data_IF_208186319570
#
_entry.id   IF_208186319570
#
_cell.length_a   1.000
_cell.length_b   1.000
_cell.length_c   1.000
_cell.angle_alpha   90.00
_cell.angle_beta   90.00
_cell.angle_gamma   90.00
#
_symmetry.space_group_name_H-M   'P 1'
#
loop_
_entity.id
_entity.type
_entity.pdbx_description
1 polymer ?
#
# COMPACT_ATOMS: atom_id res chain seq x y z
N UNK A 1 4.78 5.08 -28.52
CA UNK A 1 4.39 5.92 -26.84
C UNK A 1 2.69 5.92 -26.91
N UNK A 2 2.61 6.04 -28.00
CA UNK A 2 1.26 6.18 -28.52
C UNK A 2 0.19 5.00 -27.79
N UNK A 3 0.65 3.84 -28.40
CA UNK A 3 0.01 2.42 -27.74
C UNK A 3 -0.07 2.21 -26.75
N UNK A 4 1.57 2.62 -25.58
CA UNK A 4 0.86 2.67 -24.47
C UNK A 4 -0.01 3.14 -23.51
N UNK A 5 -0.22 4.85 -24.08
CA UNK A 5 -1.41 5.39 -23.52
C UNK A 5 -2.84 4.82 -23.96
N UNK A 6 -3.08 4.38 -25.19
CA UNK A 6 -4.22 4.02 -25.63
C UNK A 6 -4.39 2.79 -24.83
N UNK A 7 -3.61 1.56 -24.73
CA UNK A 7 -3.93 0.58 -23.73
C UNK A 7 -4.04 1.26 -22.55
N UNK A 8 -2.89 1.38 -21.42
CA UNK A 8 -3.81 2.44 -19.98
C UNK A 8 -4.61 2.92 -20.01
N UNK A 9 -5.47 3.75 -20.96
CA UNK A 9 -6.76 4.51 -20.99
C UNK A 9 -7.50 3.65 -21.10
N UNK A 10 -7.69 2.24 -22.04
CA UNK A 10 -8.51 1.55 -22.22
C UNK A 10 -8.37 0.57 -21.26
N UNK A 11 -7.51 -0.16 -20.21
CA UNK A 11 -7.55 -0.86 -19.25
C UNK A 11 -7.93 -0.10 -17.99
N UNK A 12 -7.81 1.36 -17.68
CA UNK A 12 -8.32 2.09 -16.83
C UNK A 12 -9.68 2.28 -16.82
N UNK A 13 -10.16 2.63 -17.82
CA UNK A 13 -11.39 2.82 -18.24
C UNK A 13 -12.23 1.52 -18.36
N UNK A 14 -11.41 0.31 -18.46
CA UNK A 14 -12.27 -1.03 -18.33
C UNK A 14 -12.81 -1.23 -16.91
N UNK A 15 -11.67 -0.95 -16.01
CA UNK A 15 -11.66 -1.32 -14.63
C UNK A 15 -12.82 -0.64 -14.19
N UNK A 16 -12.82 0.71 -14.30
CA UNK A 16 -14.03 1.91 -13.72
C UNK A 16 -15.39 1.57 -14.09
N UNK A 17 -15.36 1.08 -15.44
CA UNK A 17 -16.59 0.58 -16.25
C UNK A 17 -17.12 -0.77 -15.45
N UNK A 18 -16.48 -1.61 -15.21
CA UNK A 18 -16.91 -2.58 -14.00
C UNK A 18 -17.22 -2.10 -12.56
N UNK A 19 -16.60 -1.25 -12.45
CA UNK A 19 -16.59 -0.99 -10.69
C UNK A 19 -17.76 -0.08 -10.46
N UNK A 20 -18.17 0.89 -11.87
CA UNK A 20 -19.23 1.64 -11.44
C UNK A 20 -20.65 0.53 -12.04
N UNK A 21 -20.52 -0.55 -12.69
CA UNK A 21 -21.59 -1.28 -13.66
C UNK A 21 -22.32 -2.31 -11.71
N UNK A 22 -21.03 -2.82 -11.10
CA UNK A 22 -22.01 -3.26 -10.09
C UNK A 22 -22.40 -2.62 -9.00
N UNK A 23 -22.57 -0.94 -9.09
CA UNK A 23 -23.47 -0.55 -7.92
C UNK A 23 -24.70 -1.16 -7.59
N UNK A 24 -25.47 -1.42 -8.38
CA UNK A 24 -26.65 -1.89 -8.28
C UNK A 24 -26.91 -3.34 -7.47
N UNK A 25 -26.22 -3.93 -7.24
CA UNK A 25 -25.87 -5.34 -6.50
C UNK A 25 -25.26 -5.38 -5.45
N UNK A 26 -24.58 -4.09 -5.40
CA UNK A 26 -23.37 -3.56 -4.05
C UNK A 26 -24.41 -3.24 -3.03
N UNK A 27 -25.62 -2.41 -3.64
CA UNK A 27 -26.26 -2.20 -2.73
C UNK A 27 -27.80 -2.66 -2.30
N UNK A 28 -27.88 -3.85 -3.01
CA UNK A 28 -29.43 -4.81 -2.40
C UNK A 28 -28.56 -5.73 -1.54
N UNK A 29 -30.11 -6.81 -1.06
CA UNK A 29 -29.95 -7.90 -0.04
C UNK A 29 -28.24 -8.57 0.37
N UNK A 30 -27.86 -9.27 1.53
CA UNK A 30 -26.66 -9.11 2.02
C UNK A 30 -26.08 -10.55 0.55
N UNK A 31 -26.48 -11.78 -0.04
CA UNK A 31 -26.41 -12.09 -1.03
C UNK A 31 -25.64 -11.24 -2.66
N UNK A 32 -26.50 -10.64 -2.37
CA UNK A 32 -26.20 -9.89 -4.03
C UNK A 32 -25.26 -8.65 -3.87
N UNK A 33 -24.89 -8.47 -2.91
CA UNK A 33 -23.49 -7.61 -2.45
C UNK A 33 -22.72 -8.42 -2.60
N UNK A 34 -22.16 -9.90 -2.10
CA UNK A 34 -20.98 -10.73 -2.58
C UNK A 34 -20.76 -11.26 -3.82
N UNK A 35 -21.93 -11.34 -4.94
CA UNK A 35 -21.98 -11.55 -5.82
C UNK A 35 -21.08 -10.19 -6.55
N UNK A 36 -21.74 -8.73 -6.79
CA UNK A 36 -21.41 -7.81 -7.29
C UNK A 36 -20.00 -7.45 -6.61
N UNK A 37 -19.37 -7.71 -5.39
CA UNK A 37 -17.83 -7.72 -4.95
C UNK A 37 -16.83 -8.43 -5.42
N UNK A 38 -17.72 -9.95 -6.35
CA UNK A 38 -17.01 -11.19 -7.08
C UNK A 38 -16.79 -10.60 -8.15
N UNK A 39 -17.85 -10.09 -8.77
CA UNK A 39 -17.66 -9.34 -10.20
C UNK A 39 -16.73 -8.70 -10.22
N UNK A 40 -16.75 -7.58 -9.42
CA UNK A 40 -16.02 -6.16 -9.15
C UNK A 40 -14.34 -6.46 -9.26
N UNK A 41 -13.95 -7.66 -8.23
CA UNK A 41 -12.81 -8.21 -8.15
C UNK A 41 -12.60 -8.78 -9.48
N UNK A 42 -13.11 -9.35 -9.40
CA UNK A 42 -12.75 -10.24 -10.78
C UNK A 42 -12.61 -9.45 -12.07
N UNK A 43 -13.29 -8.20 -12.59
CA UNK A 43 -12.57 -7.39 -13.59
C UNK A 43 -12.09 -6.58 -13.23
N UNK A 44 -12.18 -6.02 -12.51
CA UNK A 44 -10.90 -4.91 -12.21
C UNK A 44 -9.72 -5.65 -11.81
N UNK A 45 -9.30 -6.66 -11.38
CA UNK A 45 -8.28 -7.70 -11.63
C UNK A 45 -7.51 -7.94 -12.67
N UNK A 46 -8.54 -8.27 -13.84
CA UNK A 46 -8.55 -8.60 -15.35
C UNK A 46 -8.16 -7.17 -16.14
N UNK A 47 -8.18 -6.30 -15.75
CA UNK A 47 -8.42 -4.91 -16.26
C UNK A 47 -7.04 -4.51 -16.91
N UNK A 48 -5.84 -4.89 -16.02
CA UNK A 48 -4.08 -4.36 -16.30
C UNK A 48 -3.60 -5.74 -17.10
N UNK A 49 -4.02 -6.67 -17.61
CA UNK A 49 -3.69 -7.39 -18.90
C UNK A 49 -4.08 -7.04 -20.12
N UNK A 50 -5.04 -5.95 -20.22
CA UNK A 50 -5.26 -5.13 -21.44
C UNK A 50 -3.92 -4.22 -22.20
N UNK A 51 -2.58 -4.49 -20.96
CA UNK A 51 -1.44 -3.36 -21.58
C UNK A 51 -0.72 -4.81 -21.73
N UNK A 52 -0.15 -4.93 -22.97
CA UNK A 52 1.03 -5.80 -23.51
C UNK A 52 2.13 -5.96 -22.34
N UNK A 53 2.94 -7.21 -22.43
CA UNK A 53 4.21 -7.65 -21.92
C UNK A 53 4.84 -7.00 -21.37
N UNK A 54 5.30 -6.27 -22.48
CA UNK A 54 6.71 -5.25 -22.65
C UNK A 54 6.57 -3.82 -21.53
N UNK A 55 5.21 -3.67 -21.26
CA UNK A 55 4.84 -2.07 -20.72
C UNK A 55 4.90 -2.39 -19.21
N UNK A 56 6.08 -2.95 -18.77
CA UNK A 56 5.91 -3.36 -17.31
C UNK A 56 5.58 -2.09 -16.50
N UNK A 57 6.38 -0.77 -16.57
CA UNK A 57 6.08 0.29 -15.86
C UNK A 57 4.56 0.50 -15.52
N UNK A 58 4.10 0.50 -17.16
CA UNK A 58 2.49 1.16 -17.29
C UNK A 58 1.60 -0.15 -16.73
N UNK A 59 1.52 -1.03 -16.30
CA UNK A 59 1.07 -2.18 -16.12
C UNK A 59 1.16 -1.98 -14.45
N UNK A 60 2.33 -1.65 -14.02
CA UNK A 60 2.38 -1.83 -12.39
C UNK A 60 1.58 -0.67 -11.97
N UNK A 61 1.37 0.88 -12.71
CA UNK A 61 0.52 2.03 -12.56
C UNK A 61 -0.59 1.95 -12.69
N UNK A 62 -1.26 0.87 -13.72
CA UNK A 62 -2.83 0.75 -13.40
C UNK A 62 -2.84 -0.50 -12.33
N UNK A 63 -2.18 -1.61 -12.52
CA UNK A 63 -2.39 -2.72 -11.25
C UNK A 63 -2.26 -2.29 -9.76
N UNK A 64 -1.80 -0.55 -9.50
CA UNK A 64 -2.00 0.14 -7.80
C UNK A 64 -3.76 0.73 -8.18
N UNK A 65 -3.92 0.96 -8.92
CA UNK A 65 -5.20 2.00 -9.73
C UNK A 65 -6.19 0.91 -9.46
N UNK A 66 -6.18 -0.33 -9.84
CA UNK A 66 -7.17 -0.91 -9.78
C UNK A 66 -7.03 -1.77 -8.21
N UNK A 67 -6.12 -2.14 -7.56
CA UNK A 67 -6.42 -2.60 -6.25
C UNK A 67 -6.83 -1.18 -5.21
N UNK A 68 -6.25 0.10 -5.61
CA UNK A 68 -7.41 0.84 -4.84
C UNK A 68 -9.09 0.64 -5.22
N UNK A 69 -9.14 0.29 -6.35
CA UNK A 69 -10.60 0.22 -6.64
C UNK A 69 -11.26 -0.72 -6.18
N UNK A 70 -10.14 -1.91 -6.24
CA UNK A 70 -11.20 -2.87 -5.16
C UNK A 70 -11.36 -2.75 -3.86
N UNK A 71 -10.16 -2.14 -2.71
CA UNK A 71 -10.21 -1.44 -1.81
C UNK A 71 -11.80 -0.97 -1.52
N UNK A 72 -12.03 -0.09 -2.45
CA UNK A 72 -13.28 1.12 -2.23
C UNK A 72 -14.00 0.13 -2.78
N UNK A 73 -14.47 -0.43 -3.48
CA UNK A 73 -15.73 -1.27 -3.78
C UNK A 73 -15.70 -2.68 -2.53
N UNK A 74 -14.74 -2.93 -2.56
CA UNK A 74 -15.09 -4.31 -1.32
C UNK A 74 -15.63 -3.20 0.21
N UNK A 75 -14.77 -2.29 0.38
CA UNK A 75 -15.42 -1.19 1.58
C UNK A 75 -16.84 -0.86 1.26
N UNK A 76 -17.50 -0.59 0.05
CA UNK A 76 -18.39 0.00 -0.17
C UNK A 76 -20.16 -1.26 0.23
N UNK A 77 -19.11 -2.26 -0.42
CA UNK A 77 -20.19 -3.43 -0.34
C UNK A 77 -20.30 -3.82 1.39
N UNK A 78 -19.15 -4.36 1.72
CA UNK A 78 -19.01 -4.42 3.38
C UNK A 78 -20.40 -3.33 4.37
N UNK A 79 -20.00 -1.70 3.86
CA UNK A 79 -21.10 -1.25 4.80
C UNK A 79 -22.65 -0.73 4.37
N UNK A 80 -22.80 -1.34 2.92
CA UNK A 80 -24.01 -1.35 2.37
C UNK A 80 -24.52 -2.90 2.80
N UNK A 81 -23.78 -3.58 2.88
CA UNK A 81 -24.17 -5.16 4.18
C UNK A 81 -24.74 -4.70 5.31
N UNK A 82 -24.16 -3.36 5.89
CA UNK A 82 -23.83 -3.53 7.67
C UNK A 82 -25.08 -2.17 7.82
N UNK A 83 -25.42 -1.80 6.49
CA UNK A 83 -27.30 -0.91 6.65
C UNK A 83 -25.94 0.51 6.75
N UNK A 84 -25.14 0.51 7.07
CA UNK A 84 -24.26 1.94 7.58
C UNK A 84 -24.03 2.84 5.97
N UNK A 85 -23.78 2.31 4.94
CA UNK A 85 -23.95 2.87 3.65
C UNK A 85 -25.27 3.74 3.05
N UNK A 86 -26.66 3.31 3.52
CA UNK A 86 -27.13 3.83 3.14
C UNK A 86 -27.95 5.09 3.35
N UNK A 87 -28.40 5.93 3.31
CA UNK A 87 -28.91 6.03 1.43
C UNK A 87 -28.16 6.78 0.38
N UNK A 88 -27.14 6.12 0.46
CA UNK A 88 -25.92 6.51 -0.03
C UNK A 88 -26.51 6.89 -1.56
N UNK A 89 -26.28 7.84 -2.25
CA UNK A 89 -26.50 7.90 -3.76
C UNK A 89 -25.77 7.39 -4.74
N UNK A 90 -25.97 6.90 -5.96
CA UNK A 90 -25.08 6.60 -6.86
C UNK A 90 -24.26 7.46 -6.98
N UNK A 91 -24.15 8.87 -7.38
CA UNK A 91 -23.46 10.08 -6.98
C UNK A 91 -22.39 9.96 -5.84
N UNK A 92 -22.86 9.65 -4.63
CA UNK A 92 -21.98 9.91 -3.72
C UNK A 92 -20.77 8.37 -3.69
N UNK A 93 -21.44 7.38 -3.94
CA UNK A 93 -20.54 6.07 -4.33
C UNK A 93 -19.59 6.43 -5.82
N UNK A 94 -20.04 7.28 -6.95
CA UNK A 94 -19.12 7.12 -8.11
C UNK A 94 -18.16 8.29 -7.43
N UNK A 95 -18.26 9.56 -6.95
CA UNK A 95 -17.59 9.92 -6.60
C UNK A 95 -16.26 9.20 -5.27
N UNK A 96 -16.68 8.43 -4.47
CA UNK A 96 -15.95 7.86 -4.06
C UNK A 96 -14.86 7.02 -4.49
N UNK A 97 -15.18 6.29 -5.82
CA UNK A 97 -14.30 5.98 -6.72
C UNK A 97 -13.35 6.32 -7.24
N UNK A 98 -13.62 7.99 -6.90
CA UNK A 98 -12.48 8.64 -7.63
C UNK A 98 -10.88 8.35 -6.97
N UNK A 99 -9.49 7.90 -7.25
CA UNK A 99 -8.67 7.09 -7.22
C UNK A 99 -7.66 8.67 -6.06
N UNK A 100 -9.06 9.69 -5.47
CA UNK A 100 -7.89 10.80 -4.69
C UNK A 100 -8.99 11.15 -3.91
N UNK A 101 -8.91 11.05 -2.40
CA UNK A 101 -7.27 10.84 -2.12
C UNK A 101 -6.56 9.81 -2.17
N UNK A 102 -5.09 9.64 -2.59
CA UNK A 102 -4.52 8.12 -2.94
C UNK A 102 -5.01 6.93 -1.95
N UNK A 103 -4.89 6.22 -2.30
CA UNK A 103 -4.74 5.07 -1.45
C UNK A 103 -5.67 5.27 0.03
N UNK A 104 -6.58 4.28 -0.59
CA UNK A 104 -7.79 3.75 0.21
C UNK A 104 -8.39 4.66 1.20
N UNK A 105 -9.20 5.35 0.68
CA UNK A 105 -10.73 5.73 2.14
C UNK A 105 -11.67 4.93 2.55
N UNK A 106 -11.96 4.60 3.20
CA UNK A 106 -13.15 4.07 3.92
C UNK A 106 -14.40 4.90 3.59
N UNK A 107 -15.52 4.35 3.02
CA UNK A 107 -16.74 5.17 2.40
C UNK A 107 -17.30 6.21 3.98
N UNK A 108 -17.49 7.70 3.57
CA UNK A 108 -18.03 8.38 4.14
C UNK A 108 -17.20 8.81 5.41
N UNK A 109 -15.88 8.44 5.42
CA UNK A 109 -15.29 8.93 6.95
C UNK A 109 -14.56 10.03 6.15
N UNK A 110 -14.23 10.53 5.04
CA UNK A 110 -13.40 11.34 4.30
C UNK A 110 -14.25 12.36 4.03
N UNK A 111 -14.44 13.76 5.02
CA UNK A 111 -15.08 14.54 4.18
C UNK A 111 -14.05 15.86 3.71
N UNK A 112 -14.56 16.57 2.83
CA UNK A 112 -13.75 17.32 2.06
C UNK A 112 -14.05 18.57 3.65
N UNK A 113 -12.91 19.12 4.50
CA UNK A 113 -12.95 20.20 5.22
C UNK A 113 -11.90 21.12 5.07
N UNK A 114 -12.77 22.49 4.61
CA UNK A 114 -12.15 23.13 4.33
C UNK A 114 -10.70 23.57 5.82
N UNK A 115 -9.44 22.99 5.04
CA UNK A 115 -8.64 23.01 5.75
C UNK A 115 -7.71 24.54 5.57
N UNK A 116 -7.08 25.13 6.34
CA UNK A 116 -6.14 26.63 5.63
C UNK A 116 -4.63 25.52 4.94
N UNK A 117 -4.54 26.04 3.78
CA UNK A 117 -3.34 25.37 3.27
C UNK A 117 -2.41 26.79 3.42
N UNK A 118 -1.32 26.46 4.32
CA UNK A 118 -0.08 27.38 5.02
C UNK A 118 0.84 27.51 3.35
N UNK A 119 1.60 28.80 3.85
CA UNK A 119 2.92 28.84 3.05
C UNK A 119 3.91 27.25 3.73
N UNK A 120 3.96 27.19 4.66
CA UNK A 120 4.46 25.77 5.51
C UNK A 120 3.98 24.65 4.57
N UNK A 121 2.76 24.44 4.76
CA UNK A 121 2.42 23.15 4.03
C UNK A 121 2.98 23.34 2.47
N UNK A 122 3.13 24.55 1.64
CA UNK A 122 3.54 24.75 0.26
C UNK A 122 4.91 23.69 0.15
N UNK A 123 5.75 24.24 1.47
CA UNK A 123 7.21 24.00 1.66
C UNK A 123 7.85 22.92 1.81
N UNK A 124 6.22 22.05 2.70
CA UNK A 124 6.83 20.75 2.61
C UNK A 124 6.91 19.81 1.35
N UNK A 125 5.33 20.22 1.00
CA UNK A 125 5.47 19.95 -0.46
C UNK A 125 6.01 19.64 -1.46
N UNK A 126 6.62 20.90 -1.75
CA UNK A 126 8.24 21.05 -2.37
C UNK A 126 8.98 20.70 -2.19
N UNK A 127 9.48 20.76 -1.05
CA UNK A 127 11.02 20.07 -0.32
C UNK A 127 10.39 18.38 -0.45
N UNK A 128 9.19 17.98 -0.06
CA UNK A 128 9.28 16.08 -0.11
C UNK A 128 9.20 15.57 -1.94
N UNK A 129 8.97 16.70 -2.41
CA UNK A 129 8.78 16.22 -3.98
C UNK A 129 10.23 16.27 -4.56
N UNK A 130 10.77 17.57 -3.87
CA UNK A 130 12.25 17.76 -4.64
C UNK A 130 13.38 16.24 -3.62
N UNK A 131 13.64 16.13 -2.49
CA UNK A 131 14.20 15.11 -1.94
C UNK A 131 13.55 13.81 -2.62
N UNK A 132 12.39 13.94 -2.71
CA UNK A 132 11.95 12.32 -3.29
C UNK A 132 12.82 12.16 -4.38
N UNK A 133 12.60 13.15 -5.78
CA UNK A 133 13.26 13.21 -6.60
C UNK A 133 14.94 12.80 -6.45
N UNK A 134 15.48 13.60 -5.67
CA UNK A 134 16.82 13.32 -5.39
C UNK A 134 17.27 12.07 -4.88
N UNK A 135 16.84 11.30 -3.86
CA UNK A 135 16.64 9.73 -3.66
C UNK A 135 16.61 8.89 -4.63
N UNK A 136 15.50 9.34 -5.44
CA UNK A 136 15.01 8.43 -6.62
C UNK A 136 16.25 8.39 -7.76
N UNK A 137 16.86 9.58 -7.94
CA UNK A 137 17.79 9.92 -8.77
C UNK A 137 19.19 9.08 -8.46
N UNK A 138 19.22 9.02 -6.80
CA UNK A 138 20.86 8.90 -6.32
C UNK A 138 20.09 7.11 -6.80
N UNK A 139 19.21 6.63 -6.28
CA UNK A 139 18.39 5.27 -6.56
C UNK A 139 19.12 4.85 -7.81
N UNK A 140 18.86 5.12 -9.16
CA UNK A 140 19.24 5.19 -10.37
C UNK A 140 20.54 5.17 -10.97
N UNK A 141 21.13 5.91 -9.96
CA UNK A 141 22.84 6.17 -10.05
C UNK A 141 23.72 5.00 -9.30
N UNK A 142 23.12 4.60 -8.17
CA UNK A 142 24.19 3.93 -7.52
C UNK A 142 24.48 2.66 -8.05
N UNK A 143 24.23 1.97 -9.22
CA UNK A 143 24.82 1.08 -9.90
C UNK A 143 26.55 1.70 -10.84
N UNK A 144 26.33 3.37 -11.33
CA UNK A 144 28.10 3.25 -10.83
C UNK A 144 28.65 3.72 -10.01
N UNK A 145 28.42 3.14 -8.46
CA UNK A 145 29.16 3.35 -7.27
C UNK A 145 29.81 1.89 -7.39
N UNK A 146 31.59 1.99 -7.47
CA UNK A 146 32.33 0.88 -7.32
C UNK A 146 32.17 -0.39 -5.70
N UNK A 147 31.79 0.56 -4.79
CA UNK A 147 31.49 0.27 -3.94
C UNK A 147 29.83 -0.44 -3.47
N UNK A 148 28.89 -0.22 -3.94
CA UNK A 148 27.74 -0.59 -3.63
C UNK A 148 28.10 -1.96 -4.91
N UNK A 149 28.24 -1.95 -6.04
CA UNK A 149 28.60 -2.90 -6.76
C UNK A 149 29.15 -4.33 -6.81
N UNK A 150 30.35 -3.73 -5.63
CA UNK A 150 31.16 -4.84 -5.53
C UNK A 150 30.84 -5.94 -3.97
N UNK A 151 29.75 -5.34 -3.31
CA UNK A 151 29.12 -5.55 -1.74
C UNK A 151 27.72 -5.43 -1.72
N UNK A 152 27.48 -6.66 -1.80
CA UNK A 152 25.67 -6.70 -1.61
C UNK A 152 24.99 -5.93 0.05
N UNK A 153 25.90 -6.45 0.38
CA UNK A 153 25.70 -5.70 2.02
C UNK A 153 25.33 -4.69 2.02
N UNK A 154 26.32 -3.54 1.72
CA UNK A 154 26.34 -2.38 1.35
C UNK A 154 25.48 -1.93 0.76
N UNK A 155 25.40 -2.28 -0.81
CA UNK A 155 24.38 -2.29 -1.50
C UNK A 155 22.66 -1.80 -0.74
N UNK A 156 22.79 -3.45 -0.28
CA UNK A 156 21.26 -3.37 0.54
C UNK A 156 21.04 -2.64 1.49
N UNK A 157 22.14 -2.63 2.60
CA UNK A 157 21.42 -1.60 3.81
C UNK A 157 21.22 -0.37 3.15
N UNK A 158 22.15 0.13 2.20
CA UNK A 158 21.94 2.01 1.55
C UNK A 158 20.47 1.68 0.65
N UNK A 159 19.82 0.85 0.35
CA UNK A 159 18.88 0.30 -0.55
C UNK A 159 17.40 0.31 0.26
N UNK A 160 17.77 -0.15 1.41
CA UNK A 160 16.49 -0.73 2.69
C UNK A 160 16.29 1.09 3.19
N UNK A 161 17.66 2.11 3.24
CA UNK A 161 17.61 3.31 4.11
C UNK A 161 16.91 4.11 2.97
N UNK A 162 17.25 4.40 1.84
CA UNK A 162 16.41 4.64 0.43
C UNK A 162 15.43 4.64 0.59
N UNK A 163 14.79 3.34 0.48
CA UNK A 163 13.79 2.78 0.41
C UNK A 163 12.57 3.43 1.57
N UNK A 164 13.29 3.42 3.03
CA UNK A 164 12.56 3.54 3.67
C UNK A 164 11.91 5.51 3.75
N UNK A 165 13.21 6.46 3.01
CA UNK A 165 13.47 7.86 2.91
C UNK A 165 11.82 7.64 2.21
N UNK A 166 12.00 7.33 0.69
CA UNK A 166 11.28 7.23 -0.17
C UNK A 166 9.98 7.33 0.35
N UNK A 167 9.37 6.35 0.81
CA UNK A 167 8.04 6.11 1.24
C UNK A 167 7.59 7.30 2.55
N UNK A 168 8.46 7.67 3.51
CA UNK A 168 8.20 8.52 4.55
C UNK A 168 7.96 10.06 3.54
N UNK A 169 8.75 10.12 2.52
CA UNK A 169 8.78 11.28 1.68
C UNK A 169 7.79 11.67 0.66
N UNK A 170 7.17 10.67 0.21
CA UNK A 170 5.60 10.20 -0.46
C UNK A 170 4.52 10.43 0.46
N UNK A 171 4.55 9.83 1.76
CA UNK A 171 3.65 9.94 2.49
C UNK A 171 3.66 11.90 2.93
N UNK A 172 4.77 12.17 3.07
CA UNK A 172 4.69 13.58 3.76
C UNK A 172 3.81 14.59 2.08
N UNK A 173 4.42 14.42 1.09
CA UNK A 173 4.00 15.04 0.08
C UNK A 173 2.52 14.83 -0.62
N UNK A 174 2.37 13.15 0.10
CA UNK A 174 0.78 13.12 -0.83
C UNK A 174 -0.13 13.51 0.37
N UNK A 175 0.08 13.38 1.53
CA UNK A 175 -0.85 14.30 2.87
C UNK A 175 -0.76 15.88 2.82
N UNK A 176 0.55 16.87 2.02
CA UNK A 176 0.26 17.96 1.86
C UNK A 176 -0.32 18.23 0.31
N UNK A 177 -0.34 17.61 -0.15
CA UNK A 177 -1.54 17.61 -1.50
C UNK A 177 -3.22 17.42 -1.23
N UNK A 178 -2.94 16.34 -0.35
CA UNK A 178 -4.86 16.22 -0.24
C UNK A 178 -5.03 17.07 0.42
N UNK A 179 -4.31 17.92 1.39
CA UNK A 179 -4.35 19.14 2.22
C UNK A 179 -4.91 20.49 1.23
N UNK A 180 -4.03 20.53 0.27
CA UNK A 180 -3.99 21.71 -0.80
C UNK A 180 -5.39 21.41 -1.64
N UNK A 181 -6.23 19.94 -1.57
CA UNK A 181 -7.28 19.90 -2.39
C UNK A 181 -8.70 20.10 -1.14
N UNK A 182 -7.93 20.24 -0.13
CA UNK A 182 -9.13 20.51 1.07
C UNK A 182 -9.91 19.18 2.07
N UNK A 183 -8.90 17.98 1.79
CA UNK A 183 -9.09 17.15 2.32
C UNK A 183 -8.36 16.99 3.93
N UNK A 184 -9.42 16.39 4.95
CA UNK A 184 -8.62 15.93 6.00
C UNK A 184 -7.71 14.65 5.88
N UNK A 185 -6.59 15.20 6.36
CA UNK A 185 -5.41 14.23 5.91
C UNK A 185 -4.79 12.99 7.14
N UNK A 186 -5.30 12.26 7.31
CA UNK A 186 -4.66 10.54 7.74
C UNK A 186 -3.15 10.52 7.33
N UNK A 187 -1.84 10.53 7.85
CA UNK A 187 -0.84 10.72 7.26
C UNK A 187 -0.81 9.25 6.63
N UNK A 188 0.07 9.00 5.71
CA UNK A 188 0.32 7.72 4.90
C UNK A 188 0.95 6.63 5.99
N UNK A 189 2.35 7.46 6.25
CA UNK A 189 3.49 6.78 7.33
C UNK A 189 3.32 7.69 8.71
N UNK A 190 3.47 6.82 9.66
CA UNK A 190 3.90 7.75 10.63
C UNK A 190 5.17 7.88 11.65
N UNK A 191 6.70 7.86 10.71
CA UNK A 191 7.72 7.81 11.16
C UNK A 191 7.84 6.33 11.43
N UNK A 192 7.45 5.58 10.45
CA UNK A 192 7.28 3.80 10.84
C UNK A 192 8.84 3.18 11.19
N UNK A 193 9.75 4.11 10.21
CA UNK A 193 10.87 3.71 11.16
C UNK A 193 11.86 3.94 12.10
N UNK A 194 10.69 4.37 13.29
CA UNK A 194 10.87 4.81 14.70
C UNK A 194 10.45 3.53 15.27
N UNK A 195 9.75 2.49 14.75
CA UNK A 195 9.49 1.16 15.57
C UNK A 195 9.88 0.76 16.51
N UNK A 196 9.23 0.10 17.42
CA UNK A 196 10.18 -0.74 18.16
C UNK A 196 9.86 -2.36 18.27
N UNK A 197 8.67 -2.79 17.69
CA UNK A 197 8.57 -3.63 17.11
C UNK A 197 7.67 -3.98 15.58
N UNK A 198 7.93 -4.93 15.07
CA UNK A 198 7.23 -5.15 13.98
C UNK A 198 5.73 -5.33 13.39
N UNK A 199 4.83 -5.26 15.04
CA UNK A 199 3.77 -4.84 15.42
C UNK A 199 3.96 -3.12 15.04
N UNK A 200 4.81 -2.91 15.74
CA UNK A 200 4.38 -0.57 16.18
C UNK A 200 4.54 -0.37 14.80
N UNK A 201 5.84 -0.90 13.68
CA UNK A 201 5.87 -0.56 12.67
C UNK A 201 4.83 -0.84 11.37
N UNK A 202 3.85 -1.98 11.63
CA UNK A 202 3.53 -2.15 10.51
C UNK A 202 1.80 -1.10 11.02
N UNK A 203 1.62 -0.79 12.43
CA UNK A 203 0.73 0.49 13.14
C UNK A 203 0.95 1.81 12.48
N UNK A 204 2.20 1.84 12.51
CA UNK A 204 2.59 3.07 11.77
C UNK A 204 3.09 3.30 10.19
N UNK A 205 2.78 2.00 9.39
CA UNK A 205 3.38 1.95 8.15
C UNK A 205 1.61 2.14 7.49
N UNK A 206 1.89 2.81 6.20
CA UNK A 206 0.61 2.47 5.41
C UNK A 206 -1.09 2.87 6.52
N UNK A 207 -1.01 3.73 7.39
CA UNK A 207 -1.94 3.46 7.91
C UNK A 207 -3.58 3.21 7.34
N UNK A 208 -3.76 3.92 6.23
CA UNK A 208 -4.64 3.61 5.53
C UNK A 208 -5.50 2.61 5.21
N UNK A 209 -4.25 1.46 4.60
CA UNK A 209 -4.68 0.20 4.09
C UNK A 209 -4.46 -0.85 5.62
N UNK A 210 -3.70 -0.38 6.36
CA UNK A 210 -3.90 -0.70 7.93
C UNK A 210 -5.82 -0.43 7.91
N UNK A 211 -6.04 0.74 8.42
CA UNK A 211 -7.04 0.98 8.70
C UNK A 211 -8.15 0.25 7.76
N UNK A 212 -8.36 0.22 6.53
CA UNK A 212 -9.26 -0.60 5.65
C UNK A 212 -8.42 -2.15 5.97
N UNK A 213 -7.46 -3.06 6.56
CA UNK A 213 -7.55 -4.01 6.77
C UNK A 213 -8.09 -4.70 8.06
N UNK A 214 -7.79 -3.48 8.87
CA UNK A 214 -8.54 -3.95 10.17
C UNK A 214 -10.44 -3.92 10.26
N UNK A 215 -11.00 -3.28 9.56
CA UNK A 215 -12.27 -2.66 9.43
C UNK A 215 -12.94 -3.92 8.66
N UNK A 216 -11.77 -4.72 7.15
CA UNK A 216 -12.32 -5.44 6.24
C UNK A 216 -12.11 -6.75 6.33
N UNK A 217 -10.95 -7.05 7.50
CA UNK A 217 -10.12 -8.45 7.31
C UNK A 217 -9.58 -8.95 8.92
N UNK A 218 -9.10 -7.74 9.88
CA UNK A 218 -9.39 -8.24 11.11
C UNK A 218 -10.44 -8.43 12.05
N UNK A 219 -11.00 -7.41 11.66
CA UNK A 219 -12.26 -7.25 12.80
C UNK A 219 -13.65 -8.36 12.43
N UNK A 220 -13.56 -8.77 11.07
CA UNK A 220 -13.91 -9.89 10.62
C UNK A 220 -13.96 -11.01 10.98
N UNK A 221 -12.41 -11.09 11.64
CA UNK A 221 -12.46 -12.41 11.56
C UNK A 221 -12.25 -12.67 13.50
N UNK A 222 -13.19 -11.81 14.24
CA UNK A 222 -13.26 -11.77 15.56
C UNK A 222 -12.47 -11.09 16.44
N UNK A 223 -11.35 -10.21 15.32
CA UNK A 223 -10.80 -8.68 16.10
C UNK A 223 -10.07 -9.53 17.17
N UNK A 224 -10.04 -8.96 18.43
CA UNK A 224 -9.41 -8.93 19.26
C UNK A 224 -9.23 -10.50 20.01
N UNK A 225 -10.65 -11.08 20.08
CA UNK A 225 -11.20 -12.34 20.49
C UNK A 225 -10.75 -13.14 19.77
N UNK A 226 -10.07 -13.47 18.44
CA UNK A 226 -8.80 -14.10 17.96
C UNK A 226 -8.07 -13.70 17.22
N UNK A 227 -6.84 -12.70 17.72
CA UNK A 227 -6.31 -12.12 17.31
C UNK A 227 -5.00 -13.06 16.38
N UNK A 228 -4.81 -14.21 16.68
CA UNK A 228 -3.95 -15.06 15.96
C UNK A 228 -4.87 -15.17 15.06
N UNK A 229 -5.96 -15.55 14.12
CA UNK A 229 -6.56 -15.42 12.96
C UNK A 229 -6.44 -14.44 12.79
N UNK A 230 -6.71 -13.62 13.09
CA UNK A 230 -6.77 -12.05 12.60
C UNK A 230 -5.29 -11.44 12.00
N UNK A 231 -4.25 -11.62 12.75
CA UNK A 231 -2.95 -11.18 12.40
C UNK A 231 -2.68 -12.33 10.64
N UNK A 232 -2.72 -13.40 10.94
CA UNK A 232 -2.80 -14.50 10.28
C UNK A 232 -3.39 -14.04 8.99
N UNK A 233 -4.85 -13.67 8.68
CA UNK A 233 -5.68 -13.15 7.82
C UNK A 233 -5.31 -11.89 7.14
N UNK A 234 -4.78 -10.91 7.72
CA UNK A 234 -4.74 -9.77 7.18
C UNK A 234 -3.06 -9.93 6.40
N UNK A 235 -2.30 -10.36 7.09
CA UNK A 235 -0.77 -11.19 6.65
C UNK A 235 -0.89 -11.46 5.28
N UNK A 236 -1.56 -12.49 5.16
CA UNK A 236 -2.25 -13.55 3.92
C UNK A 236 -3.28 -12.66 2.98
N UNK A 237 -3.66 -12.13 3.13
CA UNK A 237 -4.24 -10.79 1.91
C UNK A 237 -3.66 -10.15 1.58
N UNK A 238 -2.83 -9.42 2.75
CA UNK A 238 -1.91 -8.67 2.31
C UNK A 238 -0.74 -9.36 1.32
N UNK A 239 -0.08 -10.26 1.43
CA UNK A 239 0.45 -11.46 0.53
C UNK A 239 0.09 -11.30 -0.70
N UNK A 240 -1.18 -11.69 -0.74
CA UNK A 240 -1.83 -11.99 -2.10
C UNK A 240 -1.93 -10.85 -2.47
N UNK A 241 -2.58 -9.76 -2.56
CA UNK A 241 -2.43 -8.56 -3.02
C UNK A 241 -1.03 -7.92 -3.50
N UNK A 242 0.11 -7.80 -2.94
CA UNK A 242 1.10 -8.15 -3.05
C UNK A 242 1.57 -8.65 -4.04
N UNK A 243 1.96 -10.28 -4.05
CA UNK A 243 2.06 -11.02 -5.29
C UNK A 243 1.27 -10.95 -6.36
N UNK A 244 0.02 -10.31 -6.55
CA UNK A 244 -0.99 -10.32 -7.39
C UNK A 244 -0.52 -9.01 -8.27
N UNK A 245 -0.07 -8.05 -7.67
CA UNK A 245 0.65 -6.93 -8.29
C UNK A 245 1.98 -7.39 -8.77
N UNK A 246 2.47 -7.23 -8.36
CA UNK A 246 4.00 -7.76 -9.25
C UNK A 246 3.51 -8.74 -10.22
N UNK A 247 2.94 -9.97 -10.06
CA UNK A 247 3.16 -10.85 -11.07
C UNK A 247 2.39 -10.00 -11.92
N UNK A 248 1.20 -9.56 -12.36
CA UNK A 248 0.75 -8.55 -13.09
C UNK A 248 1.44 -7.68 -13.75
N UNK A 249 2.37 -6.63 -13.01
CA UNK A 249 3.50 -5.78 -13.52
C UNK A 249 4.23 -6.57 -13.97
N UNK A 250 4.95 -7.81 -13.97
CA UNK A 250 6.21 -8.00 -14.44
C UNK A 250 5.47 -9.15 -15.12
N UNK A 251 4.09 -10.08 -14.94
CA UNK A 251 4.05 -11.47 -16.07
C UNK A 251 4.36 -12.53 -15.25
N UNK A 252 5.20 -12.41 -14.15
CA UNK A 252 5.86 -13.73 -13.10
C UNK A 252 5.34 -13.65 -11.82
N UNK A 253 5.19 -15.23 -11.70
CA UNK A 253 5.10 -15.04 -10.13
C UNK A 253 5.84 -16.14 -9.24
N UNK A 254 6.76 -15.85 -8.57
CA UNK A 254 7.99 -16.33 -7.78
C UNK A 254 7.44 -16.65 -6.29
N UNK A 255 6.55 -16.17 -5.83
CA UNK A 255 5.89 -16.17 -4.13
C UNK A 255 6.70 -15.33 -3.67
N UNK A 256 8.05 -14.51 -3.88
CA UNK A 256 8.39 -13.80 -3.18
C UNK A 256 7.87 -12.36 -2.22
N UNK A 257 7.19 -11.68 -2.54
CA UNK A 257 6.10 -10.97 -1.95
C UNK A 257 5.49 -11.64 -1.13
N UNK A 258 4.50 -13.23 -1.45
CA UNK A 258 3.94 -13.50 -0.81
C UNK A 258 4.59 -14.21 0.82
N UNK A 259 5.53 -14.41 0.26
CA UNK A 259 6.48 -14.77 1.41
C UNK A 259 6.88 -14.08 2.65
N UNK A 260 7.50 -12.89 1.37
CA UNK A 260 7.95 -11.51 2.22
C UNK A 260 6.50 -10.98 3.66
N UNK A 261 5.80 -10.90 3.19
CA UNK A 261 4.18 -10.76 3.92
C UNK A 261 3.73 -11.78 4.83
N UNK A 262 3.98 -12.98 4.35
CA UNK A 262 3.85 -14.37 5.56
C UNK A 262 4.39 -14.05 6.74
N UNK A 263 5.82 -13.75 6.37
CA UNK A 263 7.05 -13.72 7.05
C UNK A 263 6.63 -12.63 8.15
N UNK A 264 5.94 -12.02 8.03
CA UNK A 264 5.40 -10.62 9.08
C UNK A 264 4.55 -10.65 9.87
N UNK A 265 3.53 -12.13 10.05
CA UNK A 265 2.24 -12.70 10.48
C UNK A 265 3.50 -13.34 12.12
N UNK A 266 4.05 -14.15 12.32
CA UNK A 266 4.94 -14.56 12.96
C UNK A 266 5.74 -13.70 13.88
N UNK A 267 6.44 -12.39 13.20
CA UNK A 267 6.74 -11.49 13.83
C UNK A 267 6.22 -10.56 14.40
N UNK A 268 4.94 -10.08 14.24
CA UNK A 268 3.79 -9.28 14.82
C UNK A 268 3.17 -10.14 15.66
N UNK A 269 2.93 -11.30 15.82
CA UNK A 269 2.55 -12.13 16.82
C UNK A 269 3.41 -12.14 18.40
N UNK A 270 4.90 -12.25 17.87
CA UNK A 270 6.17 -12.28 19.13
C UNK A 270 6.01 -10.82 19.18
N UNK A 271 6.09 -9.46 18.81
CA UNK A 271 6.14 -8.16 19.18
C UNK A 271 5.87 -7.98 20.65
N UNK A 272 4.75 -8.21 21.21
CA UNK A 272 4.69 -8.22 23.22
C UNK A 272 6.12 -8.15 23.41
N UNK A 273 6.72 -9.39 23.01
CA UNK A 273 7.78 -9.82 23.64
C UNK A 273 8.80 -8.54 23.71
N UNK A 274 8.97 -8.47 22.39
CA UNK A 274 9.97 -7.33 21.94
C UNK A 274 9.69 -5.88 22.54
N UNK A 275 8.45 -5.67 22.82
CA UNK A 275 7.63 -4.39 23.89
C UNK A 275 8.10 -4.63 25.03
N UNK A 276 8.08 -5.78 25.95
CA UNK A 276 8.70 -6.58 27.46
C UNK A 276 10.02 -5.77 27.73
N UNK A 277 10.60 -6.34 26.43
CA UNK A 277 12.22 -5.79 26.53
C UNK A 277 12.54 -4.37 26.59
N UNK A 278 11.49 -3.55 25.44
CA UNK A 278 11.82 -2.10 25.59
C UNK A 278 11.42 -1.75 26.87
N UNK A 279 10.29 -1.65 27.38
CA UNK A 279 10.02 -1.47 28.44
C UNK A 279 11.10 -1.56 29.17
N UNK A 280 12.61 -2.25 30.02
CA UNK A 280 13.16 -2.37 31.12
C UNK A 280 14.07 -1.29 31.42
N UNK A 281 14.67 -0.76 30.23
CA UNK A 281 15.58 0.32 30.32
C UNK A 281 16.03 0.93 28.60
N UNK A 282 17.07 2.15 29.11
CA UNK A 282 17.06 2.56 27.43
C UNK A 282 18.13 1.31 26.55
N UNK A 283 18.69 0.30 27.39
CA UNK A 283 19.27 -0.44 26.70
C UNK A 283 18.26 -1.95 26.21
N UNK A 284 17.60 -1.85 26.71
CA UNK A 284 16.55 -2.89 26.21
C UNK A 284 15.10 -2.19 24.94
N UNK A 285 15.18 -1.24 24.95
CA UNK A 285 14.64 -0.20 23.50
C UNK A 285 15.30 0.32 22.52
N UNK A 286 16.80 0.39 22.84
CA UNK A 286 17.93 0.26 21.50
C UNK A 286 18.02 -1.25 20.81
N UNK A 287 17.91 -1.96 22.07
CA UNK A 287 17.95 -3.38 21.75
C UNK A 287 16.29 -3.90 20.53
N UNK A 288 15.56 -3.68 21.16
CA UNK A 288 14.00 -3.88 20.47
C UNK A 288 14.05 -2.73 19.21
N UNK A 289 14.52 -1.85 19.24
CA UNK A 289 14.36 -0.73 17.98
C UNK A 289 15.49 -1.90 16.63
N UNK A 290 16.45 -1.79 16.98
CA UNK A 290 17.51 -2.55 16.46
C UNK A 290 17.06 -4.09 15.88
N UNK A 291 16.67 -4.96 16.63
CA UNK A 291 15.89 -6.07 16.05
C UNK A 291 14.94 -5.92 14.91
N UNK A 292 13.98 -4.70 15.73
CA UNK A 292 12.99 -4.90 14.51
C UNK A 292 13.38 -4.13 13.08
N UNK A 293 14.42 -3.12 13.27
CA UNK A 293 14.88 -2.75 11.82
C UNK A 293 15.93 -4.26 11.04
N UNK A 294 16.32 -4.77 11.62
CA UNK A 294 17.25 -6.18 11.32
C UNK A 294 16.23 -6.90 10.82
N UNK A 295 15.49 -7.22 11.46
CA UNK A 295 14.25 -8.19 10.65
C UNK A 295 13.70 -7.83 9.54
N UNK A 296 13.53 -6.32 9.44
CA UNK A 296 12.86 -6.02 7.76
C UNK A 296 14.35 -5.55 7.07
N UNK A 297 15.30 -5.31 7.40
CA UNK A 297 16.59 -5.65 6.56
C UNK A 297 17.02 -7.15 6.08
N UNK A 298 16.58 -8.28 6.60
CA UNK A 298 16.84 -9.69 6.32
C UNK A 298 15.46 -9.91 5.34
N UNK A 299 14.69 -9.17 5.80
CA UNK A 299 13.73 -10.22 4.99
C UNK A 299 13.27 -9.17 3.71
N UNK A 300 13.43 -8.19 3.54
CA UNK A 300 13.12 -7.21 2.72
C UNK A 300 14.10 -7.62 1.09
N UNK A 301 14.78 -8.36 0.97
CA UNK A 301 15.34 -8.92 -0.29
C UNK A 301 13.95 -9.59 -1.06
N UNK A 302 13.38 -10.12 -0.07
CA UNK A 302 12.01 -10.67 -0.74
C UNK A 302 11.21 -9.90 -1.47
N UNK A 303 10.74 -8.54 -0.88
CA UNK A 303 10.56 -7.85 -1.44
C UNK A 303 11.23 -6.70 -2.28
N UNK A 304 12.06 -6.56 -2.02
CA UNK A 304 12.54 -6.20 -3.51
C UNK A 304 13.00 -6.66 -4.38
N UNK A 305 13.06 -8.06 -4.83
CA UNK A 305 12.71 -9.07 -5.72
C UNK A 305 11.54 -8.09 -6.56
N UNK A 306 10.58 -8.18 -6.17
CA UNK A 306 9.51 -7.60 -7.25
C UNK A 306 9.98 -6.31 -7.15
N UNK A 307 10.18 -5.21 -6.79
CA UNK A 307 10.62 -3.80 -6.60
C UNK A 307 11.31 -3.74 -7.72
N UNK A 308 12.69 -4.49 -7.81
CA UNK A 308 13.87 -4.24 -9.02
C UNK A 308 13.10 -4.88 -10.44
N UNK A 309 12.56 -5.63 -10.55
CA UNK A 309 11.98 -5.94 -11.94
C UNK A 309 10.81 -5.09 -12.90
N UNK A 310 10.10 -4.11 -11.80
CA UNK A 310 9.60 -3.04 -11.92
C UNK A 310 10.38 -2.01 -12.68
N UNK A 311 11.53 -1.93 -11.06
CA UNK A 311 12.42 -0.59 -11.41
C UNK A 311 13.95 -1.36 -11.36
N UNK A 312 14.82 -1.42 -12.28
CA UNK A 312 15.93 -2.66 -12.51
C UNK A 312 17.14 -1.49 -12.08
N UNK A 313 16.89 -0.75 -11.20
CA UNK A 313 17.80 -0.40 -10.30
C UNK A 313 17.68 -0.06 -8.95
N UNK A 314 17.40 -1.06 -8.50
CA UNK A 314 16.85 -1.59 -7.30
C UNK A 314 18.40 -1.97 -6.36
N UNK A 315 18.73 -3.69 -6.96
CA UNK A 315 19.89 -3.55 -6.51
C UNK A 315 21.18 -3.06 -7.91
N UNK A 316 22.44 -2.58 -7.59
CA UNK A 316 23.28 -2.11 -8.39
C UNK A 316 24.14 -3.27 -8.13
N UNK A 317 24.35 -4.74 -7.13
CA UNK A 317 24.94 -5.60 -7.12
C UNK A 317 24.11 -6.55 -7.84
N UNK A 318 24.68 -7.13 -8.53
CA UNK A 318 24.06 -8.28 -9.56
C UNK A 318 24.99 -9.60 -9.36
#
# INVERSE_FOLDING_TARGET
MEDNILQFTTALFAAFAVAFAVWPLLRVRRKWSLVGQFIAIAGVCLAPLLIGSEFIKTRALCSLVCIDLIFRVCDYGRQSRLGIAQPATWRAYAAFLIPFPILVDVFGERKRKRQSFTLQDAAWLVGSLLCFALVFEFCRRSGEVRVLRESFLVDHVVKVVLFIFSIELSSVGLSKLEKLFGYEVIPFNNHAYAAESPADFWYRYNQRVRHWLYLNVFATCGGRRNRTLGVLAVFFISALFHEYFFALATSHLDGKQFAFFLLQAPAVLLSPQLKQLAARNTAGKITAHTLTILWFAVTSPLFFAGVDRVFPFVYASR
#
